data_IF_462990941778
#
_entry.id   IF_462990941778
#
_cell.length_a   1.000
_cell.length_b   1.000
_cell.length_c   1.000
_cell.angle_alpha   90.00
_cell.angle_beta   90.00
_cell.angle_gamma   90.00
#
_symmetry.space_group_name_H-M   'P 1'
#
loop_
_entity.id
_entity.type
_entity.pdbx_description
1 polymer ?
#
# COMPACT_ATOMS: atom_id res chain seq x y z
N UNK A 1 74.44 6.42 -7.31
CA UNK A 1 75.27 4.74 -7.23
C UNK A 1 74.57 3.92 -7.21
N UNK A 2 74.92 3.10 -7.94
CA UNK A 2 74.46 2.03 -7.99
C UNK A 2 73.40 1.14 -7.88
N UNK A 3 72.70 0.87 -9.15
CA UNK A 3 72.71 -0.63 -10.18
C UNK A 3 71.56 -1.76 -9.55
N UNK A 4 70.93 -1.83 -9.77
CA UNK A 4 70.36 -2.89 -11.20
C UNK A 4 70.67 -4.75 -10.86
N UNK A 5 69.52 -5.47 -10.98
CA UNK A 5 69.31 -6.64 -11.09
C UNK A 5 68.17 -7.01 -11.59
N UNK A 6 67.92 -7.43 -12.33
CA UNK A 6 67.42 -8.34 -13.43
C UNK A 6 66.93 -9.67 -13.05
N UNK A 7 66.13 -10.52 -12.93
CA UNK A 7 66.55 -12.17 -13.10
C UNK A 7 64.99 -12.64 -13.68
N UNK A 8 64.97 -13.02 -15.22
CA UNK A 8 63.97 -13.33 -15.18
C UNK A 8 64.30 -15.17 -14.92
N UNK A 9 63.39 -15.60 -15.26
CA UNK A 9 62.87 -17.05 -15.23
C UNK A 9 61.94 -17.42 -15.97
N UNK A 10 61.98 -18.02 -17.04
CA UNK A 10 60.92 -19.11 -18.15
C UNK A 10 60.75 -20.06 -18.00
N UNK A 11 59.76 -20.50 -17.79
CA UNK A 11 59.28 -21.96 -17.62
C UNK A 11 58.27 -22.18 -17.91
N UNK A 12 57.73 -22.85 -18.63
CA UNK A 12 57.15 -23.83 -19.41
C UNK A 12 55.37 -24.18 -19.05
N UNK A 13 54.59 -24.19 -20.19
CA UNK A 13 53.63 -25.03 -20.54
C UNK A 13 53.00 -26.27 -19.90
N UNK A 14 52.07 -26.45 -19.75
CA UNK A 14 51.28 -28.02 -19.29
C UNK A 14 50.20 -27.38 -19.74
N UNK A 15 49.62 -28.03 -21.38
CA UNK A 15 47.82 -28.44 -21.21
C UNK A 15 47.22 -29.19 -20.57
N UNK A 16 45.84 -29.37 -19.94
CA UNK A 16 45.49 -30.33 -19.49
C UNK A 16 43.86 -29.78 -19.97
N UNK A 17 42.88 -30.87 -20.74
CA UNK A 17 41.26 -30.73 -21.35
C UNK A 17 41.27 -31.82 -20.27
N UNK A 18 40.27 -31.47 -19.72
CA UNK A 18 38.88 -32.13 -19.67
C UNK A 18 38.13 -31.63 -17.98
N UNK A 19 36.71 -31.72 -18.62
CA UNK A 19 35.66 -32.11 -17.53
C UNK A 19 34.92 -30.75 -17.82
N UNK A 20 33.53 -30.78 -18.32
CA UNK A 20 31.99 -30.30 -18.54
C UNK A 20 31.62 -30.49 -17.14
N UNK A 21 31.44 -29.09 -16.41
CA UNK A 21 29.88 -28.90 -15.59
C UNK A 21 29.24 -28.43 -16.20
N UNK A 22 28.06 -28.46 -16.09
CA UNK A 22 27.22 -27.70 -16.68
C UNK A 22 26.25 -26.91 -15.35
N UNK A 23 27.13 -25.99 -15.04
CA UNK A 23 26.15 -25.30 -13.99
C UNK A 23 24.66 -25.01 -14.07
N UNK A 24 23.58 -25.48 -13.93
CA UNK A 24 22.31 -24.67 -14.50
C UNK A 24 22.35 -23.09 -13.84
N UNK A 25 21.95 -22.74 -14.54
CA UNK A 25 21.49 -21.28 -14.11
C UNK A 25 20.20 -21.46 -13.69
N UNK A 26 19.95 -21.38 -12.28
CA UNK A 26 18.33 -21.51 -11.80
C UNK A 26 17.92 -19.73 -12.32
N UNK A 27 17.16 -19.91 -13.33
CA UNK A 27 16.40 -18.05 -13.77
C UNK A 27 15.59 -18.29 -12.42
N UNK A 28 15.61 -17.28 -11.69
CA UNK A 28 14.81 -16.49 -10.88
C UNK A 28 13.94 -15.63 -11.61
N UNK A 29 12.83 -16.63 -12.07
CA UNK A 29 11.31 -15.74 -12.56
C UNK A 29 10.41 -15.32 -11.58
N UNK A 30 10.81 -14.08 -11.63
CA UNK A 30 10.37 -13.36 -10.54
C UNK A 30 10.00 -11.86 -10.28
N UNK A 31 11.23 -11.47 -11.48
CA UNK A 31 11.02 -9.92 -11.30
C UNK A 31 9.99 -8.90 -12.30
N UNK A 32 9.45 -10.07 -13.14
CA UNK A 32 7.97 -8.89 -13.61
C UNK A 32 6.81 -8.06 -12.97
N UNK A 33 6.46 -9.26 -12.39
CA UNK A 33 4.85 -9.32 -11.40
C UNK A 33 5.02 -8.14 -10.39
N UNK A 34 6.18 -7.81 -9.72
CA UNK A 34 6.27 -7.16 -8.64
C UNK A 34 6.36 -5.25 -9.20
N UNK A 35 6.50 -4.89 -9.99
CA UNK A 35 6.67 -3.63 -10.60
C UNK A 35 5.22 -2.68 -11.10
N UNK A 36 4.54 -3.60 -11.42
CA UNK A 36 2.63 -3.58 -11.59
C UNK A 36 2.18 -3.65 -10.49
N UNK A 37 2.21 -4.36 -9.34
CA UNK A 37 1.57 -4.36 -7.97
C UNK A 37 2.15 -2.86 -7.16
N UNK A 38 3.26 -2.68 -6.99
CA UNK A 38 3.89 -1.78 -6.28
C UNK A 38 4.58 -2.30 -5.40
N UNK A 39 4.43 -1.83 -3.91
CA UNK A 39 5.24 -2.41 -2.56
C UNK A 39 4.20 -3.06 -2.09
N UNK A 40 4.81 -4.13 -1.26
CA UNK A 40 4.08 -5.01 -0.43
C UNK A 40 3.74 -3.89 0.97
N UNK A 41 2.59 -4.25 1.52
CA UNK A 41 2.16 -3.51 3.33
C UNK A 41 3.21 -3.92 3.90
N UNK A 42 3.85 -5.12 3.95
CA UNK A 42 4.65 -5.66 4.93
C UNK A 42 5.80 -4.87 4.88
N UNK A 43 6.36 -4.69 4.05
CA UNK A 43 7.53 -3.49 3.19
C UNK A 43 7.16 -2.56 3.38
N UNK A 44 5.97 -1.89 3.45
CA UNK A 44 5.43 -0.62 3.52
C UNK A 44 4.43 -0.01 4.60
N UNK A 45 5.14 -0.27 6.00
CA UNK A 45 4.24 0.10 6.90
C UNK A 45 3.73 1.33 7.31
N UNK A 46 4.53 2.34 6.91
CA UNK A 46 3.41 3.83 6.76
C UNK A 46 3.00 4.37 5.47
N UNK A 47 2.70 3.24 4.48
CA UNK A 47 1.79 3.59 3.37
C UNK A 47 2.47 4.98 2.60
N UNK A 48 3.70 5.05 2.89
CA UNK A 48 4.78 6.36 1.69
C UNK A 48 5.04 5.81 0.51
N UNK A 49 5.31 4.26 -0.07
CA UNK A 49 5.51 3.48 -1.26
C UNK A 49 4.12 3.37 -2.05
N UNK A 50 4.46 3.48 -3.14
CA UNK A 50 2.85 3.39 -4.10
C UNK A 50 2.76 1.69 -4.24
N UNK A 51 1.53 1.58 -4.36
CA UNK A 51 0.65 0.56 -5.00
C UNK A 51 0.76 -0.54 -3.33
N UNK A 52 0.32 -2.21 -3.99
CA UNK A 52 -0.36 -2.38 -3.07
C UNK A 52 0.07 -3.95 -3.32
N UNK A 53 1.02 -4.51 -3.21
CA UNK A 53 1.52 -5.42 -4.33
C UNK A 53 1.02 -7.11 -3.51
N UNK A 54 0.68 -8.32 -3.98
CA UNK A 54 0.17 -9.32 -3.61
C UNK A 54 1.19 -9.70 -2.48
N UNK A 55 0.52 -10.46 -1.41
CA UNK A 55 1.07 -11.17 -0.31
C UNK A 55 0.80 -12.81 -0.51
N UNK A 56 1.81 -13.58 -0.96
CA UNK A 56 1.81 -15.10 -1.78
C UNK A 56 2.99 -16.31 -1.36
N UNK A 57 4.04 -15.86 -0.34
CA UNK A 57 4.53 -16.36 -0.11
C UNK A 57 3.99 -17.02 1.38
N UNK A 58 4.38 -18.20 1.48
CA UNK A 58 3.72 -19.05 2.97
C UNK A 58 5.01 -18.01 4.23
N UNK A 59 6.05 -17.55 4.28
CA UNK A 59 6.51 -16.77 5.21
C UNK A 59 5.77 -15.38 5.02
N UNK A 60 5.70 -14.47 4.20
CA UNK A 60 4.82 -13.04 4.32
C UNK A 60 3.56 -13.49 4.82
N UNK A 61 2.57 -14.07 4.52
CA UNK A 61 1.39 -14.35 5.35
C UNK A 61 1.06 -15.25 6.13
N UNK A 62 2.37 -15.59 7.07
CA UNK A 62 3.05 -15.69 8.46
C UNK A 62 2.43 -14.87 9.39
N UNK A 63 3.46 -13.65 8.78
CA UNK A 63 3.44 -12.14 9.44
C UNK A 63 2.40 -11.66 8.92
N UNK A 64 1.88 -11.83 8.11
CA UNK A 64 0.41 -10.63 7.64
C UNK A 64 -0.62 -11.74 8.97
N UNK A 65 -0.90 -12.98 9.24
CA UNK A 65 -1.49 -13.55 9.93
C UNK A 65 -0.87 -13.13 11.39
N UNK A 66 0.12 -13.70 11.98
CA UNK A 66 0.44 -12.68 13.13
C UNK A 66 0.13 -11.31 13.52
N UNK A 67 0.33 -10.30 12.75
CA UNK A 67 -0.30 -8.41 12.40
C UNK A 67 -1.44 -8.67 13.00
N UNK A 68 -2.45 -9.39 12.03
CA UNK A 68 -3.97 -9.51 12.12
C UNK A 68 -4.10 -10.01 13.53
N UNK A 69 -4.03 -11.11 13.87
CA UNK A 69 -4.39 -11.78 15.18
C UNK A 69 -4.04 -11.05 16.25
N UNK A 70 -3.04 -10.15 16.64
CA UNK A 70 -2.98 -8.73 17.84
C UNK A 70 -3.93 -7.88 17.92
N UNK A 71 -4.98 -7.98 16.87
CA UNK A 71 -5.84 -7.12 16.71
C UNK A 71 -6.91 -7.15 17.88
N UNK A 72 -7.64 -6.50 18.66
CA UNK A 72 -8.19 -6.15 19.47
C UNK A 72 -9.62 -6.55 18.72
N UNK A 73 -10.73 -7.12 19.25
CA UNK A 73 -12.08 -7.02 18.50
C UNK A 73 -13.21 -6.73 19.61
N UNK A 74 -13.95 -6.62 18.71
CA UNK A 74 -15.27 -5.44 19.61
C UNK A 74 -16.18 -5.25 18.70
N UNK A 75 -17.74 -5.40 18.85
CA UNK A 75 -18.89 -5.24 18.46
C UNK A 75 -19.20 -3.55 17.57
N UNK A 76 -19.53 -3.57 16.03
CA UNK A 76 -19.80 -2.26 15.84
C UNK A 76 -20.89 -1.35 16.73
N UNK A 77 -20.40 -0.07 17.37
CA UNK A 77 -20.83 0.62 17.72
C UNK A 77 -22.41 1.54 17.28
N UNK A 78 -23.32 2.23 17.91
CA UNK A 78 -23.93 3.19 16.66
C UNK A 78 -23.36 4.22 16.04
N UNK A 79 -24.00 4.26 14.64
CA UNK A 79 -23.60 5.25 14.01
C UNK A 79 -23.72 6.40 14.21
N UNK A 80 -24.71 6.93 15.55
CA UNK A 80 -25.09 8.10 15.70
C UNK A 80 -24.60 9.13 15.87
N UNK A 81 -24.34 10.46 15.04
CA UNK A 81 -23.85 11.77 15.20
C UNK A 81 -22.48 11.52 14.22
N UNK A 82 -22.33 10.67 13.46
CA UNK A 82 -21.66 10.30 12.83
C UNK A 82 -21.49 10.92 11.54
N UNK A 83 -20.62 12.40 10.89
CA UNK A 83 -20.73 13.17 10.18
C UNK A 83 -19.39 13.13 9.11
N UNK A 84 -19.08 13.39 7.86
CA UNK A 84 -17.82 12.93 7.75
C UNK A 84 -17.08 14.35 7.74
N UNK A 85 -17.58 15.35 8.00
CA UNK A 85 -17.10 16.57 8.73
C UNK A 85 -16.36 16.64 9.71
N UNK A 86 -16.82 15.49 10.51
CA UNK A 86 -16.38 15.37 12.08
C UNK A 86 -14.28 14.58 12.05
N UNK A 87 -14.15 14.78 11.14
CA UNK A 87 -13.30 14.21 9.97
C UNK A 87 -12.33 15.20 9.58
N UNK A 88 -12.80 16.25 10.14
CA UNK A 88 -12.41 17.94 9.14
C UNK A 88 -12.45 18.18 7.68
N UNK A 89 -12.01 19.07 7.20
CA UNK A 89 -12.44 19.04 5.23
C UNK A 89 -11.93 17.99 4.55
N UNK A 90 -12.00 18.04 3.17
CA UNK A 90 -11.47 16.64 3.26
C UNK A 90 -10.31 17.01 2.02
N UNK A 91 -9.07 16.28 2.20
CA UNK A 91 -7.87 15.79 1.73
C UNK A 91 -6.80 17.46 2.29
N UNK A 92 -6.85 17.39 3.75
CA UNK A 92 -6.57 18.50 4.50
C UNK A 92 -4.71 18.21 4.50
N UNK A 93 -3.91 19.15 4.31
CA UNK A 93 -2.66 19.10 3.91
C UNK A 93 -2.09 19.63 5.05
N UNK A 94 -2.86 20.11 6.13
CA UNK A 94 -3.01 20.83 7.40
C UNK A 94 -2.85 19.55 8.62
N UNK A 95 -3.19 18.07 8.13
CA UNK A 95 -3.52 17.01 9.33
C UNK A 95 -1.87 16.67 9.75
N UNK A 96 -1.50 17.02 10.78
CA UNK A 96 0.07 17.38 11.84
C UNK A 96 0.07 15.77 12.62
N UNK A 97 1.44 15.47 11.99
CA UNK A 97 1.55 13.86 12.45
C UNK A 97 1.18 12.81 11.47
N UNK A 98 0.92 12.82 10.41
CA UNK A 98 1.12 12.33 9.37
C UNK A 98 1.84 12.49 7.91
N UNK A 99 2.29 11.30 7.46
CA UNK A 99 3.14 11.23 6.01
C UNK A 99 2.85 12.16 4.99
N UNK A 100 3.13 13.10 4.17
CA UNK A 100 3.22 14.28 3.21
C UNK A 100 2.18 15.62 3.69
N UNK A 101 1.80 15.57 4.90
CA UNK A 101 1.06 16.79 5.22
C UNK A 101 2.14 17.73 5.62
N UNK A 102 1.78 19.32 5.00
CA UNK A 102 2.45 20.80 5.19
C UNK A 102 3.27 20.46 3.99
N UNK A 103 3.27 20.01 3.10
CA UNK A 103 4.13 19.77 1.87
C UNK A 103 3.35 20.94 1.01
N UNK A 104 2.52 21.96 1.30
CA UNK A 104 1.85 22.32 0.36
C UNK A 104 1.02 22.07 -1.10
N UNK A 105 0.74 20.90 -1.02
CA UNK A 105 -0.16 19.92 -1.81
C UNK A 105 -1.59 19.43 -1.21
N UNK A 106 -2.52 19.02 -1.58
CA UNK A 106 -3.84 18.72 -1.11
C UNK A 106 -3.37 16.90 -0.84
N UNK A 107 -3.73 15.77 -0.24
CA UNK A 107 -3.46 14.82 0.56
C UNK A 107 -4.01 14.33 -0.68
N UNK A 108 -5.14 14.60 -1.28
CA UNK A 108 -5.59 13.48 -2.76
C UNK A 108 -4.61 13.93 -3.79
N UNK A 109 -4.15 15.00 -4.40
CA UNK A 109 -3.24 15.05 -5.25
C UNK A 109 -1.67 14.35 -4.65
N UNK A 110 -1.50 14.58 -3.04
CA UNK A 110 0.11 13.64 -3.36
C UNK A 110 -0.20 11.96 -3.32
N UNK A 111 -1.56 11.69 -3.26
CA UNK A 111 -1.50 10.35 -3.34
C UNK A 111 -1.77 9.75 -5.07
N UNK A 112 -2.34 10.45 -5.68
CA UNK A 112 -2.49 10.38 -7.40
C UNK A 112 -1.05 10.49 -8.11
N UNK A 113 -0.20 11.58 -6.87
CA UNK A 113 1.67 11.38 -7.74
C UNK A 113 2.07 10.49 -6.97
N UNK A 114 1.70 9.96 -5.58
CA UNK A 114 2.56 8.55 -5.47
C UNK A 114 2.49 7.63 -6.04
N UNK A 115 0.91 6.93 -6.40
CA UNK A 115 0.52 6.23 -6.88
C UNK A 115 0.74 6.23 -8.42
N UNK A 116 0.68 6.75 -8.60
CA UNK A 116 0.75 7.52 -10.48
C UNK A 116 1.81 6.69 -11.33
N UNK A 117 1.66 6.61 -12.17
CA UNK A 117 2.34 6.35 -13.48
C UNK A 117 2.19 7.12 -14.61
N UNK A 118 3.59 8.25 -15.19
CA UNK A 118 3.09 8.95 -15.95
C UNK A 118 2.93 10.15 -15.83
N UNK A 119 2.81 10.61 -14.32
CA UNK A 119 1.77 12.10 -13.87
C UNK A 119 2.03 12.94 -14.56
N UNK A 120 1.13 13.55 -14.76
CA UNK A 120 1.44 14.78 -15.97
C UNK A 120 0.31 16.33 -14.11
N UNK A 121 1.46 17.27 -14.55
CA UNK A 121 0.79 18.68 -13.73
C UNK A 121 0.52 18.94 -14.68
N UNK A 122 -0.95 20.11 -13.83
CA UNK A 122 -1.72 21.39 -14.19
C UNK A 122 -0.04 21.89 -14.82
N UNK A 123 -0.12 22.89 -15.93
CA UNK A 123 0.66 24.27 -16.16
C UNK A 123 1.52 24.87 -14.81
N UNK A 124 2.38 25.24 -14.64
CA UNK A 124 2.70 26.23 -13.43
C UNK A 124 1.98 25.61 -11.99
N UNK A 125 2.14 24.34 -12.20
CA UNK A 125 1.95 23.85 -10.70
C UNK A 125 2.84 22.39 -10.69
N UNK A 126 3.03 21.74 -9.38
CA UNK A 126 3.74 20.37 -9.30
C UNK A 126 3.04 19.87 -8.18
N UNK A 127 1.65 20.29 -7.66
CA UNK A 127 0.79 19.71 -7.01
C UNK A 127 -0.21 18.96 -8.08
N UNK A 128 -1.01 20.24 -8.67
CA UNK A 128 -2.09 19.19 -9.27
C UNK A 128 -2.13 18.33 -10.67
N UNK A 129 -2.29 17.02 -10.09
CA UNK A 129 -2.39 16.03 -10.66
C UNK A 129 -3.58 16.10 -12.08
N UNK A 130 -3.09 16.36 -13.35
CA UNK A 130 -4.11 16.10 -14.51
C UNK A 130 -4.62 15.28 -15.23
N UNK A 131 -3.15 14.65 -15.04
CA UNK A 131 -3.57 13.20 -16.09
C UNK A 131 -2.44 11.77 -15.18
N UNK A 132 -2.58 10.77 -15.25
CA UNK A 132 -1.72 9.57 -15.09
C UNK A 132 -1.95 8.19 -15.12
N UNK A 133 -1.42 7.56 -15.09
CA UNK A 133 -1.79 5.97 -15.23
C UNK A 133 -1.88 5.26 -13.94
N UNK A 134 -2.66 4.52 -13.80
CA UNK A 134 -2.87 4.20 -12.54
C UNK A 134 -3.15 2.53 -12.51
N UNK A 135 -2.41 1.75 -11.92
CA UNK A 135 -2.35 -0.04 -11.54
C UNK A 135 -3.23 -0.09 -10.48
N UNK A 136 -5.24 -0.50 -10.19
CA UNK A 136 -5.55 -0.27 -9.60
C UNK A 136 -5.53 -1.56 -8.65
N UNK A 137 -5.30 -1.48 -7.69
CA UNK A 137 -5.23 -2.82 -6.80
C UNK A 137 -6.88 -3.31 -6.70
N UNK A 138 -7.83 -3.05 -6.65
CA UNK A 138 -9.32 -3.68 -6.46
C UNK A 138 -9.55 -4.19 -7.42
N UNK A 139 -9.16 -3.75 -8.50
CA UNK A 139 -9.73 -4.42 -9.56
C UNK A 139 -8.62 -5.22 -10.38
N UNK A 140 -7.55 -5.31 -10.21
CA UNK A 140 -6.18 -5.65 -10.64
C UNK A 140 -6.24 -5.31 -11.95
N UNK A 141 -6.62 -4.02 -12.87
CA UNK A 141 -7.21 -3.09 -14.11
C UNK A 141 -5.99 -1.75 -14.34
N UNK A 142 -5.43 -1.77 -15.10
CA UNK A 142 -4.75 -0.50 -15.45
C UNK A 142 -5.71 0.33 -15.60
N UNK A 143 -5.93 1.54 -15.22
CA UNK A 143 -6.96 2.94 -15.46
C UNK A 143 -6.08 4.25 -16.11
N UNK A 144 -5.97 4.54 -17.36
CA UNK A 144 -5.77 5.45 -17.48
C UNK A 144 -6.59 7.18 -17.32
N UNK A 145 -6.49 7.76 -16.20
CA UNK A 145 -6.70 8.98 -15.79
C UNK A 145 -6.64 10.03 -16.49
N UNK A 146 -7.88 10.68 -16.46
CA UNK A 146 -7.70 12.42 -16.51
C UNK A 146 -8.84 12.95 -15.43
N UNK A 147 -8.02 14.48 -15.13
CA UNK A 147 -8.99 15.28 -14.29
C UNK A 147 -10.39 15.47 -14.71
N UNK A 148 -10.52 15.51 -15.77
CA UNK A 148 -12.22 16.06 -16.56
C UNK A 148 -13.07 14.60 -16.03
N UNK A 149 -12.01 13.47 -15.76
CA UNK A 149 -13.41 12.02 -15.53
C UNK A 149 -13.00 11.68 -14.04
N UNK A 150 -12.53 12.63 -13.14
CA UNK A 150 -12.44 12.65 -11.59
C UNK A 150 -13.14 11.48 -11.27
N UNK A 151 -14.35 10.80 -11.28
CA UNK A 151 -14.83 10.23 -10.52
C UNK A 151 -14.60 8.22 -11.40
N UNK A 152 -13.82 8.33 -12.10
CA UNK A 152 -13.35 7.16 -12.64
C UNK A 152 -11.78 6.41 -11.64
N UNK A 153 -11.18 7.43 -10.80
CA UNK A 153 -10.57 7.39 -9.29
C UNK A 153 -10.67 8.22 -8.10
N UNK A 154 -10.90 7.10 -7.60
CA UNK A 154 -11.47 7.61 -6.23
C UNK A 154 -10.38 7.54 -5.14
N UNK A 155 -9.99 8.58 -4.42
CA UNK A 155 -9.33 7.70 -2.78
C UNK A 155 -10.27 6.79 -1.91
N UNK A 156 -10.25 6.17 -1.60
CA UNK A 156 -10.60 5.08 -0.72
C UNK A 156 -9.67 5.68 0.55
N UNK A 157 -10.64 5.36 1.80
CA UNK A 157 -10.19 4.87 3.10
C UNK A 157 -10.11 3.76 3.19
N UNK A 158 -9.11 3.16 3.21
CA UNK A 158 -9.13 1.64 3.95
C UNK A 158 -9.73 1.22 4.63
N UNK A 159 -9.91 1.74 6.00
CA UNK A 159 -10.41 1.71 7.13
C UNK A 159 -11.69 2.97 6.88
N UNK A 160 -12.76 2.57 6.49
CA UNK A 160 -13.63 3.41 6.30
C UNK A 160 -14.30 4.44 7.36
N UNK A 161 -14.08 5.86 7.36
CA UNK A 161 -14.91 6.92 8.28
C UNK A 161 -15.81 6.39 9.13
N UNK A 162 -16.70 6.32 8.86
CA UNK A 162 -17.92 5.52 9.30
C UNK A 162 -17.50 3.81 10.13
N UNK A 163 -16.94 3.46 9.31
CA UNK A 163 -16.66 2.22 10.65
C UNK A 163 -15.42 2.37 11.19
N UNK A 164 -14.61 3.62 11.18
CA UNK A 164 -13.72 3.92 12.63
C UNK A 164 -14.86 4.59 13.57
N UNK A 165 -15.78 5.15 12.98
CA UNK A 165 -16.43 5.96 14.26
C UNK A 165 -17.39 4.72 14.74
N UNK A 166 -17.85 3.69 14.16
CA UNK A 166 -18.55 2.54 15.23
C UNK A 166 -17.42 2.27 15.75
N UNK A 167 -16.32 2.35 15.40
CA UNK A 167 -15.12 0.83 16.02
C UNK A 167 -14.54 2.20 17.29
N UNK A 168 -14.74 3.01 17.44
CA UNK A 168 -14.57 3.47 18.87
C UNK A 168 -13.88 5.65 18.01
N UNK A 169 -13.89 5.82 16.96
CA UNK A 169 -13.26 7.16 16.53
C UNK A 169 -14.53 8.65 17.28
N UNK A 170 -15.51 7.93 17.58
CA UNK A 170 -16.63 8.61 17.75
C UNK A 170 -16.15 9.35 19.24
N UNK A 171 -15.20 9.07 20.13
CA UNK A 171 -14.83 8.97 21.14
C UNK A 171 -13.39 10.04 21.28
N UNK A 172 -13.07 10.01 19.89
CA UNK A 172 -11.73 10.99 19.84
C UNK A 172 -11.72 12.02 19.75
N UNK A 173 -10.81 12.59 19.90
CA UNK A 173 -10.65 14.14 20.16
C UNK A 173 -10.10 14.60 18.09
N UNK A 174 -11.12 15.96 17.73
CA UNK A 174 -11.00 16.03 16.71
C UNK A 174 -9.26 16.03 15.47
N UNK A 175 -8.24 16.04 16.37
CA UNK A 175 -7.32 16.18 15.42
C UNK A 175 -6.90 14.48 15.61
N UNK A 176 -7.18 13.56 16.37
CA UNK A 176 -6.95 11.98 15.92
C UNK A 176 -7.66 11.61 14.80
N UNK A 177 -9.04 12.35 14.36
CA UNK A 177 -10.11 11.76 13.60
C UNK A 177 -9.56 12.47 12.72
N UNK A 178 -8.93 13.47 12.35
CA UNK A 178 -7.87 14.29 10.99
C UNK A 178 -7.04 13.60 10.38
N UNK A 179 -6.63 13.31 11.40
CA UNK A 179 -4.56 12.28 11.32
C UNK A 179 -5.85 10.69 10.42
N UNK A 180 -6.36 10.04 10.68
CA UNK A 180 -7.32 8.89 10.42
C UNK A 180 -7.40 9.22 8.70
N UNK A 181 -8.04 10.41 8.87
CA UNK A 181 -8.78 10.82 7.47
C UNK A 181 -7.95 11.24 6.50
N UNK A 182 -6.35 11.71 6.86
CA UNK A 182 -5.47 12.16 5.69
C UNK A 182 -4.37 10.95 5.85
N UNK A 183 -4.51 10.50 6.88
CA UNK A 183 -2.75 9.43 6.71
C UNK A 183 -2.95 8.64 5.55
N UNK A 184 -1.61 8.60 4.52
CA UNK A 184 -1.68 7.80 3.68
C UNK A 184 -1.56 6.53 3.93
N UNK A 185 -1.38 6.12 5.04
CA UNK A 185 -1.30 4.38 5.07
C UNK A 185 -2.88 4.14 5.23
N UNK A 186 -4.19 5.36 5.58
CA UNK A 186 -5.49 4.51 5.16
C UNK A 186 -6.12 5.20 3.55
N UNK A 187 -4.66 5.19 3.25
CA UNK A 187 -5.55 6.12 2.14
C UNK A 187 -4.73 5.37 0.39
N UNK A 188 -5.62 5.17 -0.23
CA UNK A 188 -5.64 4.64 -1.71
C UNK A 188 -6.64 4.83 -2.83
N UNK A 189 -5.94 5.28 -3.99
CA UNK A 189 -5.90 5.70 -5.49
C UNK A 189 -6.88 4.65 -5.66
N UNK A 190 -8.27 4.27 -6.40
CA UNK A 190 -8.71 3.15 -7.08
C UNK A 190 -9.65 3.64 -7.40
N UNK A 191 -10.26 2.32 -8.19
CA UNK A 191 -11.29 2.62 -9.29
C UNK A 191 -12.35 3.19 -8.34
N UNK A 192 -13.31 3.94 -9.16
CA UNK A 192 -14.14 4.51 -8.34
C UNK A 192 -15.74 3.81 -8.03
N UNK A 193 -15.70 2.64 -9.04
CA UNK A 193 -16.42 1.49 -8.95
C UNK A 193 -16.47 0.97 -7.76
N UNK A 194 -15.37 0.55 -7.72
CA UNK A 194 -14.90 -0.73 -6.84
C UNK A 194 -15.05 0.25 -5.35
N UNK A 195 -14.45 1.39 -5.24
CA UNK A 195 -14.86 2.10 -4.19
C UNK A 195 -16.49 2.43 -3.63
N UNK A 196 -17.12 2.89 -4.74
CA UNK A 196 -18.37 2.52 -4.36
C UNK A 196 -19.44 1.44 -4.42
N UNK A 197 -18.72 0.46 -4.42
CA UNK A 197 -19.51 -0.61 -4.27
C UNK A 197 -18.72 -1.52 -2.49
N UNK A 198 -17.67 -0.98 -2.11
CA UNK A 198 -16.98 -1.09 -0.96
C UNK A 198 -18.20 -0.18 -0.33
N UNK A 199 -18.13 0.96 -0.04
CA UNK A 199 -19.03 1.86 0.81
C UNK A 199 -18.46 2.15 2.40
N UNK A 200 -19.01 1.66 3.25
CA UNK A 200 -18.39 1.18 4.69
C UNK A 200 -18.06 0.35 5.60
N UNK A 201 -17.68 -0.43 3.93
CA UNK A 201 -17.64 -2.38 4.47
C UNK A 201 -16.50 -2.44 5.50
N UNK A 202 -16.53 -3.74 6.69
CA UNK A 202 -15.14 -4.21 6.72
C UNK A 202 -14.66 -5.22 5.80
N UNK A 203 -13.92 -5.72 6.45
CA UNK A 203 -13.18 -7.11 5.26
C UNK A 203 -14.71 -8.05 4.97
N UNK A 204 -15.17 -8.17 6.22
CA UNK A 204 -16.26 -9.41 6.45
C UNK A 204 -17.36 -9.69 5.24
N UNK A 205 -17.58 -7.86 5.05
CA UNK A 205 -18.70 -7.65 3.85
C UNK A 205 -18.07 -7.16 2.31
N UNK A 206 -16.66 -7.14 2.43
CA UNK A 206 -16.29 -6.74 0.83
C UNK A 206 -15.27 -6.82 1.20
N UNK A 207 -14.41 -7.22 -0.10
CA UNK A 207 -13.18 -7.45 -0.10
C UNK A 207 -12.95 -7.22 -1.98
N UNK A 208 -11.69 -6.56 -2.26
CA UNK A 208 -10.79 -6.49 -3.71
C UNK A 208 -11.67 -7.47 -4.55
N UNK A 209 -12.25 -7.28 -5.68
CA UNK A 209 -12.73 -8.35 -6.19
C UNK A 209 -11.26 -8.57 -7.43
N UNK A 210 -9.97 -7.94 -7.15
CA UNK A 210 -8.86 -8.78 -7.36
C UNK A 210 -8.55 -9.82 -6.59
N UNK A 211 -8.45 -11.28 -6.32
CA UNK A 211 -8.53 -11.77 -5.14
C UNK A 211 -6.72 -11.98 -4.91
N UNK A 212 -5.89 -11.46 -5.70
CA UNK A 212 -4.16 -11.46 -5.68
C UNK A 212 -3.85 -10.39 -4.31
N UNK A 213 -4.63 -9.14 -4.33
CA UNK A 213 -4.59 -8.25 -3.52
C UNK A 213 -5.23 -8.48 -2.08
N UNK A 214 -6.04 -9.65 -1.67
CA UNK A 214 -7.09 -9.11 -0.83
C UNK A 214 -6.22 -9.96 0.53
N UNK A 215 -5.10 -10.16 1.10
CA UNK A 215 -4.24 -10.35 1.71
C UNK A 215 -3.45 -9.37 1.92
N UNK A 216 -2.97 -8.56 1.20
CA UNK A 216 -2.23 -7.43 1.21
C UNK A 216 -3.64 -6.26 1.93
N UNK A 217 -4.63 -6.09 1.04
CA UNK A 217 -5.76 -5.02 1.47
C UNK A 217 -5.94 -5.73 3.33
N UNK A 218 -6.21 -6.86 3.31
CA UNK A 218 -6.68 -7.26 5.10
C UNK A 218 -4.94 -6.93 5.93
N UNK A 219 -3.73 -6.94 5.67
CA UNK A 219 -2.49 -6.27 6.12
C UNK A 219 -2.63 -4.44 6.37
N UNK A 220 -3.00 -4.46 5.15
CA UNK A 220 -3.21 -2.85 5.09
C UNK A 220 -4.30 -2.07 6.34
N UNK A 221 -5.14 -2.61 6.04
CA UNK A 221 -6.58 -2.58 6.77
C UNK A 221 -6.21 -2.67 8.46
N UNK A 222 -5.24 -4.14 8.59
CA UNK A 222 -5.00 -4.08 9.72
C UNK A 222 -3.64 -2.98 10.76
N UNK A 223 -3.09 -3.00 9.78
CA UNK A 223 -1.76 -1.58 10.27
C UNK A 223 -2.69 -0.40 10.21
N UNK A 224 -3.32 0.49 9.38
CA UNK A 224 -4.59 1.01 9.99
C UNK A 224 -5.37 0.69 11.50
N UNK A 225 -6.33 -0.25 11.57
CA UNK A 225 -6.45 -0.61 12.63
C UNK A 225 -5.09 -0.67 13.89
N UNK A 226 -3.62 -1.49 13.73
CA UNK A 226 -2.92 -0.86 15.03
C UNK A 226 -2.69 0.26 15.38
N UNK A 227 -2.32 1.32 14.35
CA UNK A 227 -1.86 2.45 14.44
C UNK A 227 -2.72 3.36 15.07
N UNK A 228 -4.23 3.30 14.75
CA UNK A 228 -5.06 4.21 15.33
C UNK A 228 -5.97 3.54 16.71
N UNK A 229 -5.09 2.26 17.14
CA UNK A 229 -5.65 1.32 18.33
C UNK A 229 -7.06 1.04 18.21
N UNK A 230 -7.75 1.47 16.96
CA UNK A 230 -9.22 0.53 16.59
C UNK A 230 -9.65 -1.21 16.78
N UNK A 231 -9.92 -1.27 17.47
CA UNK A 231 -10.56 -2.81 17.40
C UNK A 231 -11.05 -2.99 16.20
N UNK A 232 -11.61 -4.05 15.67
CA UNK A 232 -12.18 -4.49 14.47
C UNK A 232 -13.86 -6.05 14.96
N UNK A 233 -14.13 -5.96 13.94
CA UNK A 233 -15.13 -6.87 14.36
C UNK A 233 -14.36 -8.07 14.20
N UNK A 234 -14.78 -9.34 15.13
CA UNK A 234 -14.58 -10.57 15.02
C UNK A 234 -14.82 -11.09 13.55
N UNK A 235 -15.72 -10.86 12.85
CA UNK A 235 -15.71 -11.51 11.66
C UNK A 235 -14.69 -11.29 10.70
N UNK A 236 -14.63 -9.22 10.98
CA UNK A 236 -13.69 -8.88 9.93
C UNK A 236 -12.32 -9.42 10.12
N UNK A 237 -11.82 -9.84 11.68
CA UNK A 237 -10.71 -10.36 11.77
C UNK A 237 -10.61 -11.63 11.41
N UNK A 238 -11.53 -12.70 11.31
CA UNK A 238 -11.58 -13.88 10.87
C UNK A 238 -11.22 -13.83 9.47
N UNK A 239 -12.01 -13.08 8.53
CA UNK A 239 -11.87 -13.13 7.24
C UNK A 239 -10.74 -12.34 6.81
N UNK A 240 -10.07 -11.44 7.65
CA UNK A 240 -8.64 -10.95 7.48
C UNK A 240 -7.49 -11.72 7.25
N UNK A 241 -7.77 -13.06 8.72
CA UNK A 241 -6.84 -14.11 8.84
C UNK A 241 -7.15 -15.07 7.47
N UNK A 242 -8.17 -15.48 7.13
CA UNK A 242 -8.68 -16.48 6.08
C UNK A 242 -7.73 -16.10 4.69
N UNK A 243 -7.80 -14.62 3.92
CA UNK A 243 -7.20 -14.31 2.93
C UNK A 243 -6.21 -14.20 3.28
N UNK A 244 -5.20 -14.46 4.57
CA UNK A 244 -3.75 -14.31 4.16
C UNK A 244 -3.42 -16.46 4.68
N UNK A 245 -4.30 -16.51 4.28
CA UNK A 245 -3.95 -18.32 4.40
C UNK A 245 -4.08 -18.92 6.02
N UNK A 246 -5.22 -18.41 6.47
CA UNK A 246 -5.41 -18.97 8.52
C UNK A 246 -6.49 -19.26 7.78
#
# INVERSE_FOLDING_TARGET
MLRAGAVLVVGTVLAGCTGGGLSGESGTAGGGSSAKYGTSPLTDPDGTKPGLAPISSGQDEATARELISKLQTKGRGPKTGYDRDEFGYAWMDTADGVPLARNGCDTRNDLLKLHGRKVQFRAGSDCVVVSMELYDPYTGKDIVWKKAKAAEVQIDHVVPLSYAWQMGAARWGKEKRQRLANDVLNLLPVSGSANSAKRDSGPASWLPPNKATRCSYAVRFAQVAKKYELPVTASDKEMMLKQCGG
#
